data_IF_665393918294
#
_entry.id   IF_665393918294
#
_cell.length_a   1.000
_cell.length_b   1.000
_cell.length_c   1.000
_cell.angle_alpha   90.00
_cell.angle_beta   90.00
_cell.angle_gamma   90.00
#
_symmetry.space_group_name_H-M   'P 1'
#
loop_
_entity.id
_entity.type
_entity.pdbx_description
1 polymer ?
#
# COMPACT_ATOMS: atom_id res chain seq x y z
N UNK A 1 5.30 -33.13 -12.06
CA UNK A 1 6.53 -31.74 -11.57
C UNK A 1 4.90 -30.57 -11.52
N UNK A 2 3.68 -30.36 -11.07
CA UNK A 2 2.95 -29.66 -11.40
C UNK A 2 2.65 -29.11 -9.98
N UNK A 3 3.08 -28.96 -8.77
CA UNK A 3 2.43 -28.80 -7.40
C UNK A 3 3.39 -27.53 -6.98
N UNK A 4 4.51 -27.46 -7.45
CA UNK A 4 5.39 -26.12 -6.47
C UNK A 4 5.31 -24.75 -7.39
N UNK A 5 4.57 -24.99 -8.37
CA UNK A 5 4.24 -23.42 -9.08
C UNK A 5 3.41 -22.23 -8.93
N UNK A 6 2.15 -23.25 -7.99
CA UNK A 6 1.27 -22.67 -7.21
C UNK A 6 1.48 -21.73 -5.96
N UNK A 7 2.58 -22.40 -5.70
CA UNK A 7 2.93 -21.27 -4.38
C UNK A 7 3.42 -20.36 -4.28
N UNK A 8 4.29 -20.17 -5.81
CA UNK A 8 5.54 -18.76 -5.72
C UNK A 8 4.27 -17.78 -6.04
N UNK A 9 3.08 -17.99 -6.69
CA UNK A 9 2.06 -17.25 -7.28
C UNK A 9 0.94 -16.85 -5.82
N UNK A 10 1.34 -17.34 -5.20
CA UNK A 10 0.32 -17.04 -3.70
C UNK A 10 1.14 -16.43 -2.61
N UNK A 11 2.91 -16.39 -2.81
CA UNK A 11 3.59 -16.08 -2.07
C UNK A 11 4.60 -14.63 -2.61
N UNK A 12 3.79 -13.92 -4.06
CA UNK A 12 4.12 -13.43 -4.94
C UNK A 12 4.36 -12.22 -4.31
N UNK A 13 5.34 -11.00 -3.99
CA UNK A 13 5.40 -10.18 -3.02
C UNK A 13 4.71 -9.01 -3.52
N UNK A 14 3.94 -9.00 -4.97
CA UNK A 14 3.20 -8.18 -5.63
C UNK A 14 2.13 -7.86 -4.48
N UNK A 15 1.62 -9.11 -3.77
CA UNK A 15 0.44 -9.00 -2.93
C UNK A 15 0.46 -8.61 -1.83
N UNK A 16 1.98 -8.06 -1.31
CA UNK A 16 2.43 -8.09 -0.10
C UNK A 16 1.98 -6.68 0.26
N UNK A 17 2.43 -4.99 -0.41
CA UNK A 17 1.60 -3.86 -0.05
C UNK A 17 -0.01 -3.99 0.10
N UNK A 18 -0.60 -4.75 -0.76
CA UNK A 18 -2.04 -5.29 -0.97
C UNK A 18 -2.75 -5.60 0.31
N UNK A 19 -2.13 -6.09 0.69
CA UNK A 19 -2.48 -7.00 1.79
C UNK A 19 -2.37 -6.66 3.59
N UNK A 20 -1.19 -5.63 3.26
CA UNK A 20 -1.06 -5.13 4.31
C UNK A 20 -1.00 -3.67 4.68
N UNK A 21 -0.41 -3.12 3.80
CA UNK A 21 0.06 -1.37 3.52
C UNK A 21 -1.32 -0.60 3.66
N UNK A 22 -2.28 -1.60 2.32
CA UNK A 22 -3.75 -0.65 1.98
C UNK A 22 -4.37 -1.12 3.12
N UNK A 23 -4.53 -2.43 3.89
CA UNK A 23 -5.54 -2.11 5.06
C UNK A 23 -5.40 -1.59 6.25
N UNK A 24 -3.66 -1.60 6.51
CA UNK A 24 -3.42 -0.59 7.62
C UNK A 24 -3.41 1.03 7.49
N UNK A 25 -3.95 1.30 6.08
CA UNK A 25 -3.98 3.01 5.64
C UNK A 25 -5.76 3.11 5.69
N UNK A 26 -6.37 2.15 5.49
CA UNK A 26 -8.06 2.05 5.64
C UNK A 26 -8.17 2.32 6.96
N UNK A 27 -7.51 1.49 7.75
CA UNK A 27 -7.86 1.43 9.30
C UNK A 27 -7.81 2.69 9.92
N UNK A 28 -6.19 3.13 9.64
CA UNK A 28 -5.85 4.33 10.26
C UNK A 28 -6.34 5.45 9.67
N UNK A 29 -7.16 5.67 8.53
CA UNK A 29 -8.00 6.52 8.14
C UNK A 29 -9.11 7.00 8.49
N UNK A 30 -9.70 6.10 9.25
CA UNK A 30 -10.98 5.34 9.79
C UNK A 30 -10.75 6.59 11.18
N UNK A 31 -9.42 6.07 11.94
CA UNK A 31 -9.04 6.28 13.41
C UNK A 31 -9.19 8.04 13.00
N UNK A 32 -8.08 8.50 12.27
CA UNK A 32 -7.96 9.58 11.82
C UNK A 32 -9.40 10.35 11.76
N UNK A 33 -10.45 10.48 10.48
CA UNK A 33 -11.72 11.03 10.52
C UNK A 33 -12.45 11.09 12.05
N UNK A 34 -12.14 9.77 13.18
CA UNK A 34 -13.07 9.80 14.11
C UNK A 34 -12.30 10.87 15.56
N UNK A 35 -11.39 11.33 14.90
CA UNK A 35 -10.24 11.93 15.98
C UNK A 35 -9.38 10.95 17.25
N UNK A 36 -9.43 9.97 16.79
CA UNK A 36 -9.93 8.98 17.63
C UNK A 36 -7.93 8.17 17.24
N UNK A 37 -7.10 9.03 17.13
CA UNK A 37 -5.63 8.78 16.72
C UNK A 37 -4.61 9.56 17.82
N UNK A 38 -3.56 8.70 18.16
CA UNK A 38 -2.13 9.43 18.66
C UNK A 38 -1.28 10.01 17.80
N UNK A 39 -0.23 10.12 17.94
CA UNK A 39 1.05 10.74 17.21
C UNK A 39 1.76 9.23 16.81
N UNK A 40 1.38 8.24 17.36
CA UNK A 40 1.86 6.95 17.00
C UNK A 40 0.85 6.37 15.49
N UNK A 41 -0.05 6.58 15.65
CA UNK A 41 -0.94 6.19 14.41
C UNK A 41 -0.72 7.45 12.99
N UNK A 42 -0.55 8.51 13.41
CA UNK A 42 -0.56 9.40 12.78
C UNK A 42 0.67 9.24 11.59
N UNK A 43 2.07 8.48 12.49
CA UNK A 43 3.33 9.06 11.98
C UNK A 43 3.59 7.54 11.38
N UNK A 44 2.55 6.79 11.44
CA UNK A 44 2.71 5.10 11.29
C UNK A 44 1.60 5.37 9.83
N UNK A 45 0.36 5.86 9.48
CA UNK A 45 0.06 6.79 8.85
C UNK A 45 0.82 7.26 7.48
N UNK A 46 1.62 8.00 7.95
CA UNK A 46 2.57 8.97 7.21
C UNK A 46 3.62 7.53 6.38
N UNK A 47 4.05 6.91 7.24
CA UNK A 47 5.05 5.95 7.21
C UNK A 47 4.83 4.51 5.88
N UNK A 48 3.36 4.30 6.25
CA UNK A 48 2.70 3.35 5.18
C UNK A 48 1.92 3.78 4.14
N UNK A 49 1.86 5.62 3.62
CA UNK A 49 1.77 5.86 2.30
C UNK A 49 3.59 6.21 2.19
N UNK A 50 4.05 6.56 2.30
CA UNK A 50 5.79 6.28 2.19
C UNK A 50 5.98 5.15 1.42
N UNK A 51 5.52 4.45 2.18
CA UNK A 51 6.38 2.59 1.92
C UNK A 51 5.05 2.44 0.15
N UNK A 52 3.89 3.11 0.41
CA UNK A 52 3.32 3.09 -1.41
C UNK A 52 3.80 3.51 -2.06
N UNK A 53 4.26 4.44 -1.91
CA UNK A 53 5.31 5.38 -2.86
C UNK A 53 5.99 4.49 -3.02
N UNK A 54 7.24 4.10 -2.43
CA UNK A 54 8.33 3.38 -2.78
C UNK A 54 8.03 2.14 -3.37
N UNK A 55 7.12 1.39 -2.87
CA UNK A 55 7.04 -0.10 -3.47
C UNK A 55 6.49 0.50 -4.63
N UNK A 56 5.70 1.66 -5.37
CA UNK A 56 4.98 1.92 -6.64
C UNK A 56 6.02 2.12 -7.32
N UNK A 57 6.99 2.81 -6.90
CA UNK A 57 8.10 3.70 -7.95
C UNK A 57 9.53 2.24 -8.19
N UNK A 58 9.25 1.41 -7.14
CA UNK A 58 9.86 0.46 -7.30
C UNK A 58 9.44 -0.74 -8.57
N UNK A 59 7.75 -1.13 -8.25
CA UNK A 59 7.13 -2.02 -9.42
C UNK A 59 6.81 -0.78 -10.54
N UNK A 60 7.07 0.09 -10.32
CA UNK A 60 6.93 0.62 -12.23
C UNK A 60 8.37 0.56 -12.88
N UNK A 61 9.69 0.40 -12.27
CA UNK A 61 11.22 0.81 -12.65
C UNK A 61 11.00 -0.96 -13.73
N UNK A 62 10.41 -2.10 -13.12
CA UNK A 62 10.13 -3.28 -13.93
C UNK A 62 9.75 -3.72 -15.58
N UNK A 63 10.55 -4.38 -16.60
CA UNK A 63 9.65 -4.03 -17.80
C UNK A 63 8.58 -4.96 -17.65
N UNK A 64 8.12 -5.71 -16.54
CA UNK A 64 7.08 -6.65 -16.47
C UNK A 64 5.63 -5.56 -16.48
N UNK A 65 4.46 -6.14 -17.36
CA UNK A 65 3.43 -5.01 -17.53
C UNK A 65 2.54 -5.41 -15.60
N UNK A 66 2.58 -6.88 -15.70
CA UNK A 66 1.79 -7.62 -14.14
C UNK A 66 2.57 -6.09 -13.09
N UNK A 67 4.13 -6.45 -12.73
CA UNK A 67 5.03 -5.24 -12.18
C UNK A 67 4.15 -3.71 -11.95
N UNK A 68 4.32 -3.45 -13.59
CA UNK A 68 3.80 -2.08 -13.51
C UNK A 68 2.59 -1.65 -13.46
N UNK A 69 1.68 -2.53 -13.31
CA UNK A 69 0.00 -2.24 -13.11
C UNK A 69 0.04 -2.28 -11.49
N UNK A 70 0.73 -3.11 -10.75
CA UNK A 70 0.71 -3.14 -9.27
C UNK A 70 1.22 -1.71 -8.71
N UNK A 71 2.58 -1.46 -9.48
CA UNK A 71 2.84 -0.42 -9.29
C UNK A 71 2.13 1.22 -9.41
N UNK A 72 1.69 1.59 -10.52
CA UNK A 72 0.64 2.23 -10.94
C UNK A 72 -0.87 2.13 -9.21
N UNK A 73 -1.24 0.90 -9.62
CA UNK A 73 -2.10 0.79 -8.17
C UNK A 73 -1.28 1.52 -6.90
N UNK A 74 -0.18 1.38 -6.25
CA UNK A 74 0.36 1.49 -4.96
C UNK A 74 0.37 2.96 -4.89
N UNK A 75 1.09 3.60 -6.38
CA UNK A 75 1.08 5.07 -6.39
C UNK A 75 -0.34 5.72 -6.18
N UNK A 76 -1.21 5.27 -7.10
CA UNK A 76 -2.31 6.36 -6.92
C UNK A 76 -3.18 6.04 -5.43
N UNK A 77 -2.95 4.82 -4.82
CA UNK A 77 -3.62 4.38 -2.96
C UNK A 77 -2.52 5.36 -2.35
N UNK A 78 -1.14 5.31 -2.53
CA UNK A 78 -0.28 6.70 -1.61
C UNK A 78 -1.17 8.41 -1.77
N UNK A 79 -1.59 8.24 -3.18
CA UNK A 79 -2.31 9.84 -3.53
C UNK A 79 -3.27 9.49 -3.06
N UNK A 80 -4.30 8.84 -2.98
CA UNK A 80 -5.42 8.46 -2.21
C UNK A 80 -5.28 8.53 -0.60
N UNK A 81 -4.89 7.51 -0.44
CA UNK A 81 -4.59 8.03 1.40
C UNK A 81 -3.99 9.22 1.95
N UNK A 82 -2.72 9.85 1.02
CA UNK A 82 -2.26 11.30 1.39
C UNK A 82 -3.35 12.35 1.31
N UNK A 83 -4.32 12.50 0.37
CA UNK A 83 -5.46 13.72 -0.18
C UNK A 83 -6.46 13.52 0.79
N UNK A 84 -6.92 11.74 1.44
CA UNK A 84 -8.18 11.72 1.92
C UNK A 84 -7.57 11.95 3.49
N UNK A 85 -6.46 11.52 4.18
CA UNK A 85 -5.70 11.93 5.09
C UNK A 85 -5.13 13.72 5.37
N UNK A 86 -4.89 14.07 4.97
CA UNK A 86 -5.00 15.78 4.40
C UNK A 86 -6.43 16.34 4.88
N UNK A 87 -7.61 15.89 4.01
CA UNK A 87 -8.95 16.43 4.36
C UNK A 87 -9.34 15.68 5.78
N UNK A 88 -8.96 14.65 6.49
CA UNK A 88 -10.00 14.44 8.02
C UNK A 88 -9.21 14.81 8.90
N UNK A 89 -7.60 14.82 8.49
CA UNK A 89 -6.72 16.01 9.42
C UNK A 89 -7.40 17.55 9.99
#
# INVERSE_FOLDING_TARGET
>A
MRKWRNWDEWFNPLYFPLITAIPIEIWLLILIQRKAWSTVELTTFIIAALFLVFAGIVEMSSEETKHRTFGHLYLGSSVIFGSLGYMFF
#
